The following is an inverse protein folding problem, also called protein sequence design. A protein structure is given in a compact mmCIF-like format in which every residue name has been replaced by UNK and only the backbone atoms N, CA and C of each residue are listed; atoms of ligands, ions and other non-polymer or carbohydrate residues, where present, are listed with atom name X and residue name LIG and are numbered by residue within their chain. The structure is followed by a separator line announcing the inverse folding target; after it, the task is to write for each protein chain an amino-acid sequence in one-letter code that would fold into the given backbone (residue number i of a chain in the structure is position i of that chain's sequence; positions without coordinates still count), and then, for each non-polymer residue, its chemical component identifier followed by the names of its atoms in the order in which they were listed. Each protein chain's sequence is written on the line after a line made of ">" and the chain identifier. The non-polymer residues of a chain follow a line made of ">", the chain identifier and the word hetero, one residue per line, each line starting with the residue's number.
data_IF_956782662990
#
_entry.id   IF_956782662990
#
_cell.length_a   1.000
_cell.length_b   1.000
_cell.length_c   1.000
_cell.angle_alpha   90.00
_cell.angle_beta   90.00
_cell.angle_gamma   90.00
#
_symmetry.space_group_name_H-M   'P 1'
#
loop_
_entity.id
_entity.type
_entity.pdbx_description
1 polymer ?
2 non-polymer ?
3 non-polymer ?
4 water ?
#
# COMPACT_ATOMS: atom_id res chain seq x y z
N UNK A 5 -28.68 -1.45 -0.25
CA UNK A 5 -27.35 -1.89 0.17
C UNK A 5 -26.31 -1.56 -0.87
N UNK A 6 -25.21 -0.87 -0.50
CA UNK A 6 -24.18 -0.58 -1.50
C UNK A 6 -23.47 -1.82 -2.02
N UNK A 7 -22.97 -1.77 -3.26
CA UNK A 7 -22.20 -2.88 -3.81
C UNK A 7 -20.76 -2.80 -3.32
N UNK A 8 -19.98 -3.86 -3.55
CA UNK A 8 -18.56 -3.86 -3.18
C UNK A 8 -17.78 -2.78 -3.91
N UNK A 9 -18.05 -2.61 -5.22
CA UNK A 9 -17.35 -1.59 -5.99
C UNK A 9 -17.75 -0.19 -5.57
N UNK A 10 -19.01 -0.01 -5.20
CA UNK A 10 -19.50 1.28 -4.71
C UNK A 10 -18.78 1.61 -3.38
N UNK A 11 -18.62 0.61 -2.50
CA UNK A 11 -17.93 0.80 -1.23
C UNK A 11 -16.46 1.08 -1.42
N UNK A 12 -15.83 0.44 -2.42
CA UNK A 12 -14.43 0.74 -2.72
C UNK A 12 -14.30 2.20 -3.19
N UNK A 13 -15.21 2.65 -4.07
CA UNK A 13 -15.17 4.03 -4.54
C UNK A 13 -15.45 5.02 -3.42
N UNK A 14 -16.36 4.66 -2.51
CA UNK A 14 -16.63 5.52 -1.37
C UNK A 14 -15.38 5.62 -0.48
N UNK A 15 -14.69 4.50 -0.28
CA UNK A 15 -13.44 4.51 0.48
C UNK A 15 -12.38 5.36 -0.19
N UNK A 16 -12.27 5.25 -1.51
CA UNK A 16 -11.31 6.06 -2.26
C UNK A 16 -11.61 7.55 -2.10
N UNK A 17 -12.88 7.91 -2.15
CA UNK A 17 -13.29 9.30 -2.01
C UNK A 17 -13.01 9.81 -0.59
N UNK A 18 -13.27 8.98 0.41
CA UNK A 18 -12.99 9.36 1.81
C UNK A 18 -11.49 9.49 2.04
N UNK A 19 -10.69 8.65 1.39
CA UNK A 19 -9.23 8.74 1.50
C UNK A 19 -8.74 10.06 0.91
N UNK A 20 -9.28 10.50 -0.23
CA UNK A 20 -8.94 11.80 -0.82
C UNK A 20 -9.29 12.94 0.17
N UNK A 21 -10.36 12.76 0.95
CA UNK A 21 -10.76 13.71 1.96
C UNK A 21 -10.07 13.56 3.30
N UNK A 22 -9.01 12.71 3.38
CA UNK A 22 -8.21 12.46 4.58
C UNK A 22 -9.04 11.91 5.75
N UNK A 23 -10.05 11.10 5.44
CA UNK A 23 -10.88 10.47 6.46
C UNK A 23 -10.45 9.01 6.49
N UNK A 24 -9.27 8.75 7.07
CA UNK A 24 -8.65 7.43 7.00
C UNK A 24 -9.41 6.30 7.72
N UNK A 25 -9.90 6.44 8.97
CA UNK A 25 -10.66 5.34 9.57
C UNK A 25 -11.97 5.06 8.82
N UNK A 26 -12.63 6.10 8.34
CA UNK A 26 -13.88 5.97 7.61
C UNK A 26 -13.62 5.25 6.29
N UNK A 27 -12.53 5.62 5.61
CA UNK A 27 -12.18 4.96 4.34
C UNK A 27 -11.87 3.49 4.62
N UNK A 28 -11.10 3.20 5.68
CA UNK A 28 -10.75 1.83 6.00
C UNK A 28 -11.97 0.99 6.29
N UNK A 29 -12.99 1.57 6.93
CA UNK A 29 -14.23 0.86 7.22
C UNK A 29 -15.00 0.55 5.96
N UNK A 30 -14.99 1.46 4.96
CA UNK A 30 -15.61 1.20 3.66
C UNK A 30 -14.94 0.01 3.00
N UNK A 31 -13.59 -0.05 3.04
CA UNK A 31 -12.91 -1.20 2.43
C UNK A 31 -13.26 -2.49 3.15
N UNK A 32 -13.44 -2.43 4.47
CA UNK A 32 -13.90 -3.62 5.20
C UNK A 32 -15.28 -4.08 4.74
N UNK A 33 -16.19 -3.15 4.46
CA UNK A 33 -17.52 -3.51 3.97
C UNK A 33 -17.43 -4.11 2.56
N UNK A 34 -16.50 -3.59 1.74
CA UNK A 34 -16.30 -4.14 0.40
C UNK A 34 -15.78 -5.58 0.52
N UNK A 35 -14.85 -5.83 1.46
CA UNK A 35 -14.28 -7.16 1.71
C UNK A 35 -15.37 -8.13 2.17
N UNK A 36 -16.36 -7.65 2.96
CA UNK A 36 -17.48 -8.50 3.38
C UNK A 36 -18.23 -9.03 2.15
N UNK A 37 -18.42 -8.20 1.13
CA UNK A 37 -19.09 -8.64 -0.09
C UNK A 37 -18.22 -9.52 -0.95
N UNK A 38 -16.95 -9.15 -1.10
CA UNK A 38 -16.03 -9.93 -1.90
C UNK A 38 -14.63 -9.84 -1.32
N UNK A 39 -14.20 -10.90 -0.61
CA UNK A 39 -12.88 -10.86 0.03
C UNK A 39 -11.75 -11.33 -0.88
N UNK A 40 -12.02 -11.52 -2.18
CA UNK A 40 -11.00 -12.01 -3.10
C UNK A 40 -10.54 -10.96 -4.09
N UNK A 41 -10.64 -9.67 -3.73
CA UNK A 41 -10.21 -8.54 -4.57
C UNK A 41 -9.03 -7.86 -3.90
N UNK A 42 -7.84 -8.00 -4.49
CA UNK A 42 -6.62 -7.47 -3.89
C UNK A 42 -6.69 -5.97 -3.56
N UNK A 43 -7.29 -5.16 -4.45
CA UNK A 43 -7.25 -3.69 -4.29
C UNK A 43 -7.96 -3.23 -3.01
N UNK A 44 -8.94 -3.99 -2.49
CA UNK A 44 -9.59 -3.55 -1.24
C UNK A 44 -8.56 -3.58 -0.11
N UNK A 45 -7.67 -4.61 -0.12
CA UNK A 45 -6.62 -4.74 0.90
C UNK A 45 -5.49 -3.76 0.69
N UNK A 46 -5.10 -3.51 -0.58
CA UNK A 46 -4.02 -2.52 -0.79
C UNK A 46 -4.47 -1.15 -0.34
N UNK A 47 -5.72 -0.79 -0.68
CA UNK A 47 -6.18 0.56 -0.34
C UNK A 47 -6.35 0.70 1.16
N UNK A 48 -6.85 -0.35 1.83
CA UNK A 48 -6.97 -0.30 3.28
C UNK A 48 -5.60 -0.25 3.93
N UNK A 49 -4.59 -0.92 3.36
CA UNK A 49 -3.23 -0.90 3.93
C UNK A 49 -2.70 0.52 4.00
N UNK A 50 -2.95 1.33 2.94
CA UNK A 50 -2.46 2.71 2.99
C UNK A 50 -3.21 3.52 4.06
N UNK A 51 -4.49 3.26 4.26
CA UNK A 51 -5.24 3.88 5.38
C UNK A 51 -4.59 3.54 6.70
N UNK A 52 -4.28 2.27 6.93
CA UNK A 52 -3.64 1.83 8.17
C UNK A 52 -2.29 2.49 8.33
N UNK A 53 -1.53 2.64 7.24
CA UNK A 53 -0.22 3.31 7.33
C UNK A 53 -0.40 4.76 7.75
N UNK A 54 -1.39 5.46 7.17
CA UNK A 54 -1.66 6.85 7.56
C UNK A 54 -2.12 6.95 9.01
N UNK A 55 -2.72 5.90 9.57
CA UNK A 55 -3.16 5.83 10.96
C UNK A 55 -2.08 5.28 11.92
N UNK A 56 -0.86 5.12 11.41
CA UNK A 56 0.26 4.60 12.21
C UNK A 56 0.01 3.18 12.71
N UNK A 57 -0.81 2.42 11.99
CA UNK A 57 -1.11 1.05 12.36
C UNK A 57 -0.30 0.16 11.43
N UNK A 58 1.02 0.17 11.63
CA UNK A 58 1.92 -0.55 10.74
C UNK A 58 1.70 -2.03 10.66
N UNK A 59 1.46 -2.70 11.78
CA UNK A 59 1.23 -4.15 11.73
C UNK A 59 -0.03 -4.47 10.93
N UNK A 60 -1.08 -3.66 11.06
CA UNK A 60 -2.30 -3.89 10.27
C UNK A 60 -2.05 -3.61 8.79
N UNK A 61 -1.24 -2.60 8.49
CA UNK A 61 -0.91 -2.30 7.09
C UNK A 61 -0.11 -3.46 6.46
N UNK A 62 0.86 -4.03 7.21
CA UNK A 62 1.64 -5.16 6.70
C UNK A 62 0.71 -6.34 6.42
N UNK A 63 -0.22 -6.63 7.34
CA UNK A 63 -1.14 -7.75 7.14
C UNK A 63 -2.00 -7.56 5.89
N UNK A 64 -2.51 -6.35 5.62
CA UNK A 64 -3.29 -6.12 4.41
C UNK A 64 -2.46 -6.23 3.17
N UNK A 65 -1.18 -5.79 3.22
CA UNK A 65 -0.30 -6.01 2.07
C UNK A 65 -0.13 -7.51 1.78
N UNK A 66 0.01 -8.31 2.83
CA UNK A 66 0.14 -9.77 2.65
C UNK A 66 -1.14 -10.36 2.07
N UNK A 67 -2.32 -9.90 2.52
CA UNK A 67 -3.57 -10.40 1.94
C UNK A 67 -3.66 -10.03 0.47
N UNK A 68 -3.27 -8.81 0.11
CA UNK A 68 -3.29 -8.37 -1.29
C UNK A 68 -2.32 -9.22 -2.14
N UNK A 69 -1.11 -9.48 -1.63
CA UNK A 69 -0.11 -10.23 -2.36
C UNK A 69 -0.47 -11.68 -2.58
N UNK A 70 -1.29 -12.25 -1.74
CA UNK A 70 -1.78 -13.61 -1.94
C UNK A 70 -2.80 -13.66 -3.08
N UNK A 71 -3.48 -12.52 -3.39
CA UNK A 71 -4.46 -12.42 -4.45
C UNK A 71 -3.90 -11.90 -5.77
N UNK A 72 -2.92 -11.01 -5.71
CA UNK A 72 -2.31 -10.41 -6.88
C UNK A 72 -0.82 -10.21 -6.63
N UNK A 73 -0.02 -11.19 -7.03
CA UNK A 73 1.42 -11.14 -6.88
C UNK A 73 2.09 -10.06 -7.70
N UNK A 74 1.37 -9.52 -8.70
CA UNK A 74 1.91 -8.50 -9.57
C UNK A 74 1.53 -7.09 -9.11
N UNK A 75 0.95 -6.93 -7.92
CA UNK A 75 0.50 -5.64 -7.45
C UNK A 75 1.60 -4.64 -7.19
N UNK A 76 1.62 -3.56 -7.98
CA UNK A 76 2.56 -2.46 -7.74
C UNK A 76 2.25 -1.79 -6.39
N UNK A 77 0.98 -1.47 -6.14
CA UNK A 77 0.59 -0.84 -4.86
C UNK A 77 0.97 -1.67 -3.68
N UNK A 78 0.72 -3.00 -3.70
CA UNK A 78 1.06 -3.80 -2.52
C UNK A 78 2.54 -3.75 -2.18
N UNK A 79 3.40 -3.86 -3.20
CA UNK A 79 4.83 -3.78 -2.97
C UNK A 79 5.28 -2.38 -2.53
N UNK A 80 4.69 -1.35 -3.13
CA UNK A 80 5.06 0.03 -2.81
C UNK A 80 4.66 0.33 -1.36
N UNK A 81 3.41 0.02 -0.98
CA UNK A 81 2.93 0.28 0.37
C UNK A 81 3.66 -0.58 1.38
N UNK A 82 4.00 -1.83 1.02
CA UNK A 82 4.80 -2.65 1.91
C UNK A 82 6.17 -2.01 2.16
N UNK A 83 6.80 -1.54 1.10
CA UNK A 83 8.10 -0.90 1.23
C UNK A 83 8.04 0.37 2.06
N UNK A 84 7.02 1.22 1.84
CA UNK A 84 6.89 2.46 2.61
C UNK A 84 6.61 2.16 4.08
N UNK A 85 5.85 1.10 4.36
CA UNK A 85 5.56 0.68 5.72
C UNK A 85 6.82 0.17 6.41
N UNK A 86 7.59 -0.67 5.70
CA UNK A 86 8.83 -1.18 6.24
C UNK A 86 9.84 -0.08 6.47
N UNK A 87 9.87 0.94 5.60
CA UNK A 87 10.75 2.08 5.80
C UNK A 87 10.41 2.80 7.13
N UNK A 88 9.13 3.05 7.39
CA UNK A 88 8.73 3.68 8.63
C UNK A 88 9.09 2.83 9.86
N UNK A 89 9.06 1.50 9.69
CA UNK A 89 9.41 0.56 10.75
C UNK A 89 10.92 0.32 10.89
N UNK A 90 11.74 1.03 10.09
CA UNK A 90 13.19 0.92 10.11
C UNK A 90 13.72 -0.43 9.61
N UNK A 91 12.91 -1.14 8.80
CA UNK A 91 13.32 -2.40 8.19
C UNK A 91 13.84 -2.00 6.79
N UNK A 92 14.98 -1.32 6.75
CA UNK A 92 15.51 -0.71 5.53
C UNK A 92 15.82 -1.63 4.37
N UNK A 93 16.48 -2.76 4.61
CA UNK A 93 16.82 -3.67 3.50
C UNK A 93 15.56 -4.20 2.83
N UNK A 94 14.58 -4.57 3.64
CA UNK A 94 13.32 -5.08 3.14
C UNK A 94 12.57 -4.01 2.37
N UNK A 95 12.53 -2.80 2.93
CA UNK A 95 11.83 -1.68 2.30
C UNK A 95 12.40 -1.40 0.91
N UNK A 96 13.73 -1.32 0.80
CA UNK A 96 14.39 -1.04 -0.46
C UNK A 96 14.08 -2.10 -1.50
N UNK A 97 14.13 -3.37 -1.12
CA UNK A 97 13.83 -4.44 -2.07
C UNK A 97 12.36 -4.36 -2.54
N UNK A 98 11.42 -4.07 -1.63
CA UNK A 98 10.02 -3.94 -2.03
C UNK A 98 9.78 -2.73 -2.94
N UNK A 99 10.45 -1.61 -2.63
CA UNK A 99 10.33 -0.43 -3.50
C UNK A 99 10.93 -0.71 -4.88
N UNK A 100 12.06 -1.42 -4.93
CA UNK A 100 12.65 -1.77 -6.22
C UNK A 100 11.75 -2.71 -7.00
N UNK A 101 11.05 -3.60 -6.30
CA UNK A 101 10.14 -4.52 -6.94
C UNK A 101 8.94 -3.77 -7.50
N UNK A 102 8.42 -2.77 -6.76
CA UNK A 102 7.34 -1.93 -7.25
C UNK A 102 7.80 -1.19 -8.52
N UNK A 103 9.06 -0.70 -8.52
CA UNK A 103 9.58 0.00 -9.70
C UNK A 103 9.57 -0.93 -10.93
N UNK A 104 10.05 -2.15 -10.76
CA UNK A 104 10.13 -3.07 -11.88
C UNK A 104 8.75 -3.48 -12.37
N UNK A 105 7.82 -3.73 -11.45
CA UNK A 105 6.46 -4.08 -11.82
C UNK A 105 5.77 -2.91 -12.51
N UNK A 106 5.98 -1.68 -12.02
CA UNK A 106 5.36 -0.51 -12.66
C UNK A 106 5.87 -0.30 -14.07
N UNK A 107 7.17 -0.52 -14.30
CA UNK A 107 7.74 -0.36 -15.63
C UNK A 107 7.19 -1.43 -16.55
N UNK A 108 7.11 -2.68 -16.07
CA UNK A 108 6.57 -3.78 -16.89
C UNK A 108 5.10 -3.56 -17.24
N UNK A 109 4.33 -2.91 -16.35
CA UNK A 109 2.92 -2.62 -16.54
C UNK A 109 2.62 -1.25 -17.18
N UNK A 110 3.68 -0.49 -17.55
CA UNK A 110 3.59 0.84 -18.16
C UNK A 110 2.82 1.84 -17.29
N UNK A 111 3.01 1.76 -15.97
CA UNK A 111 2.34 2.67 -15.04
C UNK A 111 3.19 3.90 -14.82
N UNK A 112 2.56 5.07 -14.76
CA UNK A 112 3.28 6.31 -14.61
C UNK A 112 3.08 7.00 -13.27
N UNK A 113 4.05 6.87 -12.37
CA UNK A 113 4.02 7.59 -11.10
C UNK A 113 5.12 8.66 -11.08
N UNK A 114 5.51 9.19 -12.25
CA UNK A 114 6.59 10.17 -12.35
C UNK A 114 7.88 9.62 -11.76
N UNK A 115 8.53 10.42 -10.93
CA UNK A 115 9.76 9.98 -10.27
C UNK A 115 9.50 9.48 -8.84
N UNK A 116 8.24 9.14 -8.48
CA UNK A 116 7.93 8.75 -7.11
C UNK A 116 8.68 7.55 -6.61
N UNK A 117 8.79 6.48 -7.43
CA UNK A 117 9.45 5.28 -6.94
C UNK A 117 10.96 5.47 -6.80
N UNK A 118 11.68 6.02 -7.80
CA UNK A 118 13.12 6.30 -7.59
C UNK A 118 13.34 7.28 -6.42
N UNK A 119 12.44 8.27 -6.23
CA UNK A 119 12.58 9.22 -5.12
C UNK A 119 12.39 8.51 -3.79
N UNK A 120 11.42 7.60 -3.72
CA UNK A 120 11.17 6.83 -2.52
C UNK A 120 12.37 5.94 -2.20
N UNK A 121 12.97 5.33 -3.25
CA UNK A 121 14.18 4.53 -3.10
C UNK A 121 15.34 5.34 -2.53
N UNK A 122 15.56 6.55 -3.03
CA UNK A 122 16.66 7.39 -2.54
C UNK A 122 16.39 7.82 -1.12
N UNK A 123 15.11 8.12 -0.78
CA UNK A 123 14.75 8.51 0.59
C UNK A 123 15.06 7.33 1.51
N UNK A 124 14.67 6.11 1.08
CA UNK A 124 14.92 4.91 1.84
C UNK A 124 16.39 4.57 1.96
N UNK A 125 17.15 4.66 0.85
CA UNK A 125 18.59 4.37 0.88
C UNK A 125 19.35 5.42 1.70
N UNK A 126 18.93 6.67 1.66
CA UNK A 126 19.59 7.74 2.40
C UNK A 126 19.34 7.55 3.89
N UNK A 127 18.09 7.20 4.25
CA UNK A 127 17.73 6.95 5.63
C UNK A 127 18.51 5.73 6.15
N UNK A 128 18.65 4.68 5.32
CA UNK A 128 19.44 3.50 5.68
C UNK A 128 20.90 3.88 5.92
N UNK A 129 21.50 4.66 5.01
CA UNK A 129 22.89 5.09 5.15
C UNK A 129 23.07 5.93 6.42
N UNK A 130 22.15 6.86 6.68
CA UNK A 130 22.22 7.71 7.87
C UNK A 130 22.14 6.89 9.17
N UNK A 131 21.43 5.76 9.14
CA UNK A 131 21.30 4.90 10.31
C UNK A 131 22.54 4.02 10.53
N UNK A 132 23.27 3.69 9.48
CA UNK A 132 24.47 2.86 9.58
C UNK A 132 25.78 3.67 9.61
#
# INVERSE_FOLDING_TARGET
>A
GSHMSPSAQELKEQGNRLFVGRKYPEAAACYGRAITRNPLVAVYYTNRALCYLKMQQHEQALADCRRALELDGQSVKAHFFLGQCQLEMESYDEAIANLQRAYSLAKEQRLNFGDDIPSALRIAKKKRWNSIEERR
#
